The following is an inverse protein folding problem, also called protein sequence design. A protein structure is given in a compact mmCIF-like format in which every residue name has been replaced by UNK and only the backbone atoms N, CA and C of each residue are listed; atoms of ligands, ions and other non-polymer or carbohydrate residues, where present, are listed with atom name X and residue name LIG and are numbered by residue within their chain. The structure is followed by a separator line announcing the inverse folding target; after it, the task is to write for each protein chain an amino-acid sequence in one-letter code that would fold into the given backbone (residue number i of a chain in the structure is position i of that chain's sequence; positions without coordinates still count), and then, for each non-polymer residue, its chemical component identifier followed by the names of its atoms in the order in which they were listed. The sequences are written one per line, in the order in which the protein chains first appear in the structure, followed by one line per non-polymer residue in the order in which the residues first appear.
data_IF_233074344208
#
_entry.id   IF_233074344208
#
_cell.length_a   1.000
_cell.length_b   1.000
_cell.length_c   1.000
_cell.angle_alpha   90.00
_cell.angle_beta   90.00
_cell.angle_gamma   90.00
#
_symmetry.space_group_name_H-M   'P 1'
#
loop_
_entity.id
_entity.type
_entity.pdbx_description
1 polymer ?
#
# COMPACT_ATOMS: atom_id res chain seq x y z
N UNK A 1 67.17 52.11 -0.22
CA UNK A 1 67.24 50.65 -0.06
C UNK A 1 65.92 49.66 0.80
N UNK A 2 65.34 49.32 -0.04
CA UNK A 2 63.86 48.93 0.33
C UNK A 2 63.37 47.60 -0.61
N UNK A 3 62.78 46.30 -0.15
CA UNK A 3 63.37 45.46 -0.45
C UNK A 3 62.46 44.77 -1.72
N UNK A 4 62.79 44.29 -2.87
CA UNK A 4 61.64 43.47 -3.81
C UNK A 4 61.16 42.51 -3.23
N UNK A 5 59.56 43.06 -2.83
CA UNK A 5 58.57 42.16 -2.60
C UNK A 5 58.68 40.84 -3.80
N UNK A 6 59.30 39.40 -3.76
CA UNK A 6 59.35 38.15 -4.44
C UNK A 6 58.11 37.82 -5.22
N UNK A 7 58.07 37.94 -6.55
CA UNK A 7 56.79 37.43 -7.25
C UNK A 7 56.78 35.96 -7.43
N UNK A 8 57.51 35.05 -6.24
CA UNK A 8 57.53 33.90 -6.42
C UNK A 8 56.45 32.86 -5.71
N UNK A 9 55.71 33.55 -4.68
CA UNK A 9 54.99 32.74 -3.36
C UNK A 9 53.34 32.99 -4.47
N UNK A 10 53.03 33.86 -5.17
CA UNK A 10 51.72 33.44 -5.67
C UNK A 10 51.40 32.23 -6.60
N UNK A 11 52.05 32.27 -7.39
CA UNK A 11 52.26 31.03 -8.22
C UNK A 11 51.82 29.41 -7.66
N UNK A 12 52.60 29.45 -6.31
CA UNK A 12 52.70 28.51 -5.83
C UNK A 12 51.18 28.49 -5.42
N UNK A 13 50.70 29.36 -4.22
CA UNK A 13 49.44 29.53 -3.66
C UNK A 13 48.19 29.13 -4.78
N UNK A 14 48.63 29.72 -5.93
CA UNK A 14 47.40 29.75 -6.43
C UNK A 14 47.44 27.82 -7.45
N UNK A 15 48.38 27.25 -7.44
CA UNK A 15 48.49 26.08 -7.98
C UNK A 15 47.92 25.14 -6.53
N UNK A 16 48.20 25.46 -5.32
CA UNK A 16 47.51 24.90 -4.40
C UNK A 16 46.50 24.87 -4.18
N UNK A 17 45.60 26.42 -4.38
CA UNK A 17 44.10 26.87 -4.40
C UNK A 17 43.76 25.67 -5.12
N UNK A 18 43.64 25.47 -6.22
CA UNK A 18 43.35 24.70 -7.79
C UNK A 18 43.73 23.41 -7.32
N UNK A 19 44.61 22.58 -6.69
CA UNK A 19 45.00 21.12 -6.36
C UNK A 19 43.70 21.18 -5.11
N UNK A 20 43.81 21.72 -4.57
CA UNK A 20 42.58 22.05 -3.34
C UNK A 20 41.00 21.80 -3.49
N UNK A 21 40.83 22.61 -4.59
CA UNK A 21 39.33 22.99 -5.33
C UNK A 21 38.63 21.22 -6.05
N UNK A 22 40.14 21.17 -6.82
CA UNK A 22 39.40 19.84 -7.41
C UNK A 22 39.66 18.03 -6.33
N UNK A 23 40.29 18.66 -5.46
CA UNK A 23 40.19 17.63 -4.05
C UNK A 23 39.09 17.83 -3.08
N UNK A 24 38.40 18.95 -3.13
CA UNK A 24 37.56 19.37 -2.55
C UNK A 24 36.01 18.65 -3.77
N UNK A 25 36.30 19.21 -4.41
CA UNK A 25 35.13 18.93 -5.62
C UNK A 25 35.06 17.23 -5.70
N UNK A 26 36.47 16.28 -5.87
CA UNK A 26 36.09 15.00 -5.91
C UNK A 26 35.60 14.39 -4.39
N UNK A 27 36.02 14.96 -3.52
CA UNK A 27 35.32 14.73 -1.92
C UNK A 27 33.61 14.62 -2.13
N UNK A 28 33.47 15.62 -2.62
CA UNK A 28 32.30 15.85 -2.58
C UNK A 28 30.82 15.29 -3.59
N UNK A 29 31.49 15.25 -4.58
CA UNK A 29 31.54 13.86 -5.81
C UNK A 29 31.38 12.37 -4.96
N UNK A 30 32.50 12.11 -4.37
CA UNK A 30 32.76 10.56 -3.44
C UNK A 30 31.32 10.94 -2.75
N UNK A 31 30.73 11.81 -1.85
CA UNK A 31 29.81 11.88 -0.81
C UNK A 31 28.88 11.89 -1.28
N UNK A 32 28.29 12.34 -2.60
CA UNK A 32 27.09 12.34 -3.29
C UNK A 32 26.97 10.60 -3.92
N UNK A 33 28.06 10.60 -4.58
CA UNK A 33 27.73 8.67 -5.12
C UNK A 33 27.70 7.89 -3.50
N UNK A 34 28.19 8.06 -2.48
CA UNK A 34 28.05 6.95 -1.30
C UNK A 34 26.55 7.51 -0.51
N UNK A 35 26.20 8.68 -0.46
CA UNK A 35 24.55 9.18 -0.34
C UNK A 35 23.69 8.19 -1.16
N UNK A 36 23.61 8.93 -2.26
CA UNK A 36 22.77 8.09 -3.45
C UNK A 36 22.81 6.31 -2.89
N UNK A 37 24.00 5.69 -3.06
CA UNK A 37 23.59 4.30 -3.01
C UNK A 37 23.70 3.89 -1.21
N UNK A 38 23.46 4.79 -0.48
CA UNK A 38 22.68 4.73 1.11
C UNK A 38 21.17 4.65 0.65
N UNK A 39 20.86 5.85 -0.34
CA UNK A 39 19.53 6.05 -0.30
C UNK A 39 18.86 4.50 -1.30
N UNK A 40 19.22 4.49 -2.45
CA UNK A 40 18.81 3.05 -2.95
C UNK A 40 18.58 2.03 -1.88
N UNK A 41 19.76 1.65 -1.59
CA UNK A 41 19.19 0.87 -0.24
C UNK A 41 18.77 0.65 0.77
N UNK A 42 18.26 1.68 1.49
CA UNK A 42 17.37 2.27 2.41
C UNK A 42 15.69 1.76 1.65
N UNK A 43 15.84 2.40 0.47
CA UNK A 43 14.59 2.05 -0.57
C UNK A 43 14.31 0.86 -0.61
N UNK A 44 15.23 0.06 -0.99
CA UNK A 44 14.60 -1.29 -0.95
C UNK A 44 14.34 -2.19 0.37
N UNK A 45 15.10 -2.00 1.33
CA UNK A 45 15.11 -2.03 3.05
C UNK A 45 13.47 -2.00 2.76
N UNK A 46 13.11 -0.61 3.05
CA UNK A 46 11.75 -0.10 3.33
C UNK A 46 10.77 -0.79 2.60
N UNK A 47 11.02 -0.76 1.40
CA UNK A 47 10.29 -2.07 0.39
C UNK A 47 9.86 -3.07 1.01
N UNK A 48 10.91 -3.75 1.55
CA UNK A 48 10.65 -5.16 2.27
C UNK A 48 9.74 -5.15 3.44
N UNK A 49 10.37 -4.41 4.25
CA UNK A 49 9.84 -4.11 5.67
C UNK A 49 8.55 -3.91 5.84
N UNK A 50 8.08 -2.73 4.73
CA UNK A 50 6.53 -2.76 4.16
C UNK A 50 6.13 -4.05 3.69
N UNK A 51 6.52 -4.50 3.19
CA UNK A 51 5.60 -5.98 2.47
C UNK A 51 5.43 -6.87 3.16
N UNK A 52 6.63 -7.28 3.94
CA UNK A 52 6.38 -7.64 5.54
C UNK A 52 5.56 -7.70 6.45
N UNK A 53 5.32 -6.63 6.67
CA UNK A 53 4.68 -5.75 7.88
C UNK A 53 3.41 -6.35 7.21
N UNK A 54 2.77 -5.60 6.09
CA UNK A 54 1.99 -5.74 5.34
C UNK A 54 1.46 -7.51 5.14
N UNK A 55 2.04 -8.22 4.94
CA UNK A 55 1.72 -9.38 5.02
C UNK A 55 1.55 -10.06 6.42
N UNK A 56 2.32 -9.99 7.06
CA UNK A 56 2.07 -10.17 9.20
C UNK A 56 1.22 -10.19 8.72
N UNK A 57 0.71 -8.51 8.80
CA UNK A 57 -0.98 -7.94 9.41
C UNK A 57 -2.02 -9.08 8.31
N UNK A 58 -2.08 -9.58 7.42
CA UNK A 58 -2.84 -10.31 6.71
C UNK A 58 -3.16 -11.59 7.35
N UNK A 59 -1.80 -12.19 7.65
CA UNK A 59 -1.62 -13.41 8.40
C UNK A 59 -2.40 -13.31 9.58
N UNK A 60 -1.89 -12.45 10.83
CA UNK A 60 -2.62 -12.26 11.68
C UNK A 60 -4.14 -12.39 11.95
N UNK A 61 -4.57 -11.68 10.97
CA UNK A 61 -6.10 -11.36 10.70
C UNK A 61 -6.50 -12.89 10.06
N UNK A 62 -6.21 -13.65 9.60
CA UNK A 62 -6.32 -14.56 9.01
C UNK A 62 -6.49 -15.92 10.15
N UNK A 63 -5.78 -15.61 11.08
CA UNK A 63 -5.28 -16.39 12.35
C UNK A 63 -6.48 -16.11 13.22
N UNK A 64 -6.67 -14.96 13.61
CA UNK A 64 -7.46 -14.59 14.74
C UNK A 64 -8.87 -15.39 14.19
N UNK A 65 -9.29 -15.32 12.50
CA UNK A 65 -10.39 -15.76 11.77
C UNK A 65 -10.15 -17.43 12.10
N UNK A 66 -9.46 -18.21 12.07
CA UNK A 66 -9.45 -19.74 12.32
C UNK A 66 -9.50 -19.55 14.32
N UNK A 67 -8.41 -19.48 14.52
CA UNK A 67 -8.69 -19.59 16.09
C UNK A 67 -9.65 -19.37 17.14
N UNK A 68 -10.17 -18.57 16.69
CA UNK A 68 -11.55 -17.90 17.63
C UNK A 68 -12.89 -18.53 16.79
N UNK A 69 -13.50 -19.34 17.14
CA UNK A 69 -14.65 -20.46 17.00
C UNK A 69 -15.64 -18.96 16.77
N UNK A 70 -16.28 -18.20 17.87
CA UNK A 70 -17.16 -17.74 17.76
C UNK A 70 -17.18 -16.31 16.50
N UNK A 71 -15.78 -16.55 16.10
CA UNK A 71 -15.56 -14.89 14.83
C UNK A 71 -15.39 -15.78 14.08
N UNK A 72 -14.57 -17.09 13.99
CA UNK A 72 -14.82 -18.12 12.58
C UNK A 72 -17.20 -18.37 12.78
N UNK A 73 -17.33 -18.62 13.14
CA UNK A 73 -18.95 -18.39 13.45
C UNK A 73 -19.44 -17.76 12.87
N UNK A 74 -19.51 -16.45 13.66
CA UNK A 74 -20.15 -14.77 12.81
C UNK A 74 -19.63 -14.96 11.36
N UNK A 75 -18.60 -14.64 10.92
CA UNK A 75 -17.96 -15.05 9.51
C UNK A 75 -18.72 -15.86 8.78
N UNK A 76 -18.39 -17.39 9.07
CA UNK A 76 -19.52 -17.65 8.07
C UNK A 76 -20.78 -17.56 7.76
N UNK A 77 -21.72 -17.48 9.47
CA UNK A 77 -23.18 -16.55 9.34
C UNK A 77 -23.10 -15.16 8.05
N UNK A 78 -22.21 -14.15 8.49
CA UNK A 78 -21.63 -13.14 7.95
C UNK A 78 -21.44 -13.18 6.21
N UNK A 79 -21.16 -14.43 5.78
CA UNK A 79 -21.18 -14.68 4.56
C UNK A 79 -22.22 -14.90 3.73
N UNK A 80 -23.05 -16.04 4.37
CA UNK A 80 -24.34 -16.59 4.04
C UNK A 80 -25.66 -15.01 3.72
N UNK A 81 -25.60 -14.20 5.39
CA UNK A 81 -26.76 -13.34 5.26
C UNK A 81 -26.27 -12.37 6.33
N UNK A 82 -25.17 -11.33 5.77
CA UNK A 82 -24.65 -10.24 6.46
C UNK A 82 -25.64 -9.35 7.55
N UNK A 83 -27.03 -9.12 6.04
CA UNK A 83 -28.01 -8.07 6.68
C UNK A 83 -28.71 -8.27 8.37
N UNK A 84 -28.98 -10.07 8.31
CA UNK A 84 -29.50 -10.62 8.82
C UNK A 84 -29.17 -11.14 10.26
N UNK A 85 -27.59 -10.71 10.53
CA UNK A 85 -26.87 -10.86 11.73
C UNK A 85 -27.46 -10.01 12.88
N UNK A 86 -27.40 -10.57 14.45
CA UNK A 86 -27.55 -9.79 15.66
C UNK A 86 -26.40 -8.79 15.51
N UNK A 87 -26.68 -7.98 16.34
CA UNK A 87 -25.78 -6.96 16.58
C UNK A 87 -24.61 -6.99 16.93
N UNK A 88 -24.11 -8.24 18.14
CA UNK A 88 -22.97 -8.34 17.94
C UNK A 88 -21.72 -8.89 17.02
N UNK A 89 -22.90 -10.12 15.99
CA UNK A 89 -22.33 -10.57 15.19
C UNK A 89 -21.91 -9.55 13.73
N UNK A 90 -23.00 -8.88 13.87
CA UNK A 90 -22.84 -8.19 12.67
C UNK A 90 -21.31 -6.72 12.87
N UNK A 91 -21.76 -6.81 14.28
CA UNK A 91 -19.98 -5.99 14.27
C UNK A 91 -18.70 -6.59 14.32
N UNK A 92 -18.32 -8.02 14.76
CA UNK A 92 -17.48 -8.98 14.48
C UNK A 92 -17.15 -8.72 13.01
N UNK A 93 -18.16 -8.99 12.11
CA UNK A 93 -18.02 -9.22 10.89
C UNK A 93 -17.83 -7.69 10.45
N UNK A 94 -18.14 -6.51 10.38
CA UNK A 94 -17.97 -5.60 9.84
C UNK A 94 -16.64 -5.30 9.87
N UNK A 95 -15.76 -5.37 10.96
CA UNK A 95 -14.61 -5.11 11.29
C UNK A 95 -13.70 -5.62 10.09
N UNK A 96 -14.03 -7.26 9.85
CA UNK A 96 -13.14 -8.19 9.32
C UNK A 96 -13.82 -7.83 7.41
N UNK A 97 -15.04 -7.59 7.17
CA UNK A 97 -15.12 -7.17 5.80
C UNK A 97 -14.72 -5.64 5.61
N UNK A 98 -14.78 -4.99 6.44
CA UNK A 98 -14.66 -3.19 5.79
C UNK A 98 -12.36 -3.74 5.85
N UNK A 99 -11.91 -4.72 6.64
CA UNK A 99 -10.41 -4.80 6.54
C UNK A 99 -9.91 -5.42 5.34
N UNK A 100 -11.05 -5.81 4.77
CA UNK A 100 -10.73 -6.55 3.62
C UNK A 100 -11.11 -5.69 2.16
N UNK A 101 -11.73 -4.92 2.19
CA UNK A 101 -12.03 -3.89 0.97
C UNK A 101 -10.41 -2.89 1.23
N UNK A 102 -10.57 -2.35 2.72
CA UNK A 102 -9.54 -1.47 2.59
C UNK A 102 -7.78 -1.98 2.16
N UNK A 103 -7.87 -3.43 2.51
CA UNK A 103 -6.43 -4.06 1.94
C UNK A 103 -6.49 -4.52 0.70
N UNK A 104 -7.81 -4.48 -0.51
CA UNK A 104 -8.00 -4.02 -1.92
C UNK A 104 -7.59 -3.07 -2.74
N UNK A 105 -7.75 -2.12 -1.63
CA UNK A 105 -7.68 -0.57 -2.16
C UNK A 105 -6.32 -0.34 -1.96
N UNK A 106 -5.69 -0.65 -1.01
CA UNK A 106 -4.15 -0.82 -0.68
C UNK A 106 -3.40 -1.59 -1.74
N UNK A 107 -3.48 -2.62 -1.70
CA UNK A 107 -2.91 -3.76 -3.10
C UNK A 107 -3.14 -3.31 -4.32
N UNK A 108 -4.44 -2.48 -4.56
CA UNK A 108 -4.02 -1.60 -6.04
C UNK A 108 -3.47 -0.88 -5.61
N UNK A 109 -3.67 0.43 -5.12
CA UNK A 109 -2.21 1.64 -5.45
C UNK A 109 -0.87 1.13 -4.86
N UNK A 110 -0.75 -0.01 -4.67
CA UNK A 110 0.85 -0.72 -4.27
C UNK A 110 1.12 -1.33 -5.67
N UNK A 111 0.32 -1.23 -6.75
CA UNK A 111 0.58 -1.80 -7.94
C UNK A 111 1.34 -3.13 -8.02
N UNK A 112 0.95 -3.72 -6.99
CA UNK A 112 1.43 -5.14 -5.95
C UNK A 112 1.80 -6.10 -7.77
N UNK A 113 1.36 -6.54 -8.41
CA UNK A 113 1.51 -7.19 -9.73
C UNK A 113 1.10 -6.58 -10.88
N UNK A 114 2.40 -5.57 -11.05
CA UNK A 114 2.42 -4.51 -12.47
C UNK A 114 0.73 -3.85 -12.83
N UNK A 115 -0.04 -4.00 -12.25
CA UNK A 115 -0.99 -2.61 -12.96
C UNK A 115 -2.15 -3.48 -13.55
N UNK A 116 -1.60 -5.09 -13.65
CA UNK A 116 -3.08 -5.85 -14.28
C UNK A 116 -4.67 -5.97 -13.39
N UNK A 117 -5.66 -5.97 -13.58
CA UNK A 117 -6.75 -5.70 -13.15
C UNK A 117 -7.39 -7.20 -13.04
N UNK A 118 -6.61 -7.88 -13.73
CA UNK A 118 -7.10 -9.33 -13.32
C UNK A 118 -6.78 -10.25 -11.99
N UNK A 119 -5.93 -9.87 -11.32
CA UNK A 119 -6.18 -9.98 -10.13
C UNK A 119 -6.97 -9.53 -8.88
N UNK A 120 -7.16 -8.62 -9.53
CA UNK A 120 -8.04 -7.35 -8.68
C UNK A 120 -9.77 -8.12 -8.88
N UNK A 121 -9.89 -8.75 -10.01
CA UNK A 121 -11.03 -9.20 -10.65
C UNK A 121 -11.16 -10.16 -9.72
N UNK A 122 -10.02 -11.25 -10.06
CA UNK A 122 -10.08 -12.69 -9.23
C UNK A 122 -10.67 -12.58 -7.60
N UNK A 123 -9.75 -11.27 -6.90
CA UNK A 123 -9.93 -11.24 -5.31
C UNK A 123 -11.50 -10.78 -5.21
N UNK A 124 -12.22 -9.84 -6.11
CA UNK A 124 -13.65 -8.97 -6.25
C UNK A 124 -14.54 -10.77 -6.25
N UNK A 125 -14.29 -11.36 -7.04
CA UNK A 125 -15.12 -13.07 -7.89
C UNK A 125 -14.71 -14.03 -6.31
N UNK A 126 -13.96 -14.01 -5.37
CA UNK A 126 -13.87 -14.69 -4.85
C UNK A 126 -14.60 -14.10 -3.09
N UNK A 127 -14.77 -12.73 -3.24
CA UNK A 127 -15.17 -11.95 -1.84
C UNK A 127 -17.01 -11.96 -2.39
N UNK A 128 -17.27 -11.64 -3.86
CA UNK A 128 -18.47 -11.63 -3.92
C UNK A 128 -19.26 -12.76 -4.66
N UNK A 129 -18.84 -14.06 -4.17
CA UNK A 129 -19.35 -15.45 -4.54
C UNK A 129 -20.27 -15.82 -3.23
N UNK A 130 -19.88 -14.75 -2.31
CA UNK A 130 -20.37 -15.04 -0.97
C UNK A 130 -21.55 -14.29 -0.89
N UNK A 131 -23.35 -14.56 -1.08
CA UNK A 131 -23.95 -13.50 -0.70
C UNK A 131 -23.98 -12.33 0.47
N UNK A 132 -23.22 -12.71 1.50
CA UNK A 132 -23.42 -11.32 2.67
C UNK A 132 -22.31 -10.19 2.26
N UNK A 133 -21.21 -10.96 1.63
CA UNK A 133 -20.04 -10.00 1.22
C UNK A 133 -21.02 -9.23 0.19
N UNK A 134 -21.60 -9.16 -0.99
CA UNK A 134 -22.46 -8.55 -1.83
C UNK A 134 -23.18 -7.82 -1.02
N UNK A 135 -24.21 -7.89 0.08
CA UNK A 135 -24.73 -7.37 0.86
C UNK A 135 -24.12 -6.28 1.54
N UNK A 136 -23.07 -6.54 1.85
CA UNK A 136 -22.14 -5.04 2.47
C UNK A 136 -21.71 -4.35 1.78
N UNK A 137 -20.85 -4.89 0.49
CA UNK A 137 -20.69 -4.30 -0.74
C UNK A 137 -21.35 -3.17 -0.93
N UNK A 138 -22.93 -3.45 -1.28
CA UNK A 138 -24.03 -2.49 -1.39
C UNK A 138 -24.19 -1.56 -0.25
N UNK A 139 -24.31 -2.11 1.04
CA UNK A 139 -24.26 -1.25 2.46
C UNK A 139 -23.51 -0.24 2.56
N UNK A 140 -22.08 -0.95 2.82
CA UNK A 140 -20.66 0.11 2.89
C UNK A 140 -19.72 -0.44 2.43
N UNK A 141 -19.11 -1.70 1.72
CA UNK A 141 -17.90 -1.85 1.08
C UNK A 141 -17.27 -1.63 0.08
N UNK A 142 -18.34 -0.90 -0.85
CA UNK A 142 -18.19 0.02 -1.98
C UNK A 142 -17.29 1.46 -1.43
N UNK A 143 -17.98 2.11 -0.47
CA UNK A 143 -17.39 3.34 0.19
C UNK A 143 -15.89 3.23 0.51
N UNK A 144 -14.95 2.20 1.05
CA UNK A 144 -14.28 2.18 1.17
C UNK A 144 -13.20 1.80 0.34
N UNK A 145 -13.50 1.57 -0.96
CA UNK A 145 -12.64 1.48 -2.24
C UNK A 145 -12.48 3.45 -2.97
N UNK A 146 -12.17 4.11 -2.61
CA UNK A 146 -11.57 5.61 -2.72
C UNK A 146 -11.24 5.21 -4.42
N UNK A 147 -10.40 4.24 -5.11
CA UNK A 147 -9.86 4.47 -6.07
C UNK A 147 -11.08 4.28 -7.40
N UNK A 148 -11.82 5.37 -8.63
CA UNK A 148 -12.66 4.97 -9.37
C UNK A 148 -12.49 3.54 -9.86
N UNK A 149 -11.52 3.49 -10.54
CA UNK A 149 -10.98 2.63 -11.62
C UNK A 149 -11.38 1.22 -10.82
N UNK A 150 -10.72 1.14 -9.76
CA UNK A 150 -11.11 -0.39 -8.93
C UNK A 150 -12.43 -0.41 -8.47
N UNK A 151 -13.38 0.84 -8.15
CA UNK A 151 -14.81 0.94 -7.39
C UNK A 151 -15.36 0.35 -8.82
N UNK A 152 -14.78 1.00 -10.17
CA UNK A 152 -15.92 0.15 -11.13
C UNK A 152 -15.31 -1.39 -11.81
N UNK A 153 -14.36 -1.65 -11.22
CA UNK A 153 -14.16 -3.33 -11.64
C UNK A 153 -14.96 -3.95 -10.45
N UNK A 154 -14.89 -3.36 -9.28
CA UNK A 154 -15.36 -3.93 -8.24
C UNK A 154 -16.83 -3.92 -8.86
N UNK A 155 -17.72 -3.45 -8.87
CA UNK A 155 -19.20 -3.11 -9.81
C UNK A 155 -19.63 -3.84 -10.66
N UNK A 156 -18.20 -4.08 -11.52
CA UNK A 156 -18.64 -4.84 -12.78
C UNK A 156 -18.40 -6.40 -12.36
N UNK A 157 -17.84 -6.83 -11.24
CA UNK A 157 -17.70 -8.07 -10.94
C UNK A 157 -18.79 -8.47 -10.10
N UNK A 158 -19.73 -7.51 -9.26
CA UNK A 158 -20.67 -7.77 -8.52
C UNK A 158 -21.61 -7.92 -9.54
N UNK A 159 -21.53 -7.18 -10.60
CA UNK A 159 -23.14 -7.18 -11.28
C UNK A 159 -23.05 -8.61 -12.26
N UNK A 160 -21.67 -9.16 -12.64
CA UNK A 160 -21.29 -10.45 -12.99
C UNK A 160 -22.19 -11.21 -12.30
N UNK A 161 -21.72 -11.43 -10.68
CA UNK A 161 -22.11 -12.91 -10.10
C UNK A 161 -23.62 -12.09 -9.12
N UNK A 162 -24.53 -11.15 -8.78
CA UNK A 162 -25.48 -11.33 -8.53
C UNK A 162 -26.43 -10.98 -9.64
N UNK A 163 -26.13 -10.31 -11.19
CA UNK A 163 -27.45 -10.78 -12.07
C UNK A 163 -27.50 -8.87 -12.16
N UNK A 164 -27.27 -7.84 -11.68
CA UNK A 164 -27.73 -6.85 -11.20
C UNK A 164 -26.79 -5.89 -11.20
N UNK A 165 -26.79 -4.30 -11.37
CA UNK A 165 -25.84 -3.56 -10.64
C UNK A 165 -26.23 -3.51 -9.48
N UNK A 166 -25.31 -2.72 -8.51
CA UNK A 166 -25.36 -2.09 -7.34
C UNK A 166 -26.38 -0.90 -7.03
N UNK A 167 -26.81 -1.78 -5.78
CA UNK A 167 -27.96 -0.26 -5.48
C UNK A 167 -27.53 0.57 -4.70
N UNK A 168 -27.01 1.59 -5.53
CA UNK A 168 -26.18 2.82 -4.47
C UNK A 168 -27.73 3.44 -3.22
N UNK A 169 -28.91 3.14 -3.25
CA UNK A 169 -29.74 3.54 -2.46
C UNK A 169 -29.58 3.34 -1.17
N UNK A 170 -29.29 2.34 -1.01
CA UNK A 170 -28.97 1.23 0.02
C UNK A 170 -27.49 1.46 0.88
N UNK A 171 -26.20 2.41 0.44
CA UNK A 171 -25.42 2.74 1.18
C UNK A 171 -25.65 3.59 2.81
N UNK A 172 -25.06 3.04 3.48
CA UNK A 172 -24.90 3.48 4.62
C UNK A 172 -23.58 4.58 5.04
N UNK A 173 -23.85 5.44 5.44
CA UNK A 173 -22.51 6.22 5.71
C UNK A 173 -21.98 6.26 6.58
#
# INVERSE_FOLDING_TARGET
MLPVVQRGDAMNWEQLAVIAQIATGAATLAVAVFLASQLRQQHQDAQRELTFASENRQENLILSMVEDESLSKSILQGNQDFIGLGPLDKFRVDGVFQQMFLMSGSLWRLGRDGGSADRVKVQFGLLFDRPGMRQYYELRGRTFLYDDALRSIADIVYEKTEGRPVDLTKAEI
#
